data_IF_014228759031
#
_entry.id   IF_014228759031
#
_cell.length_a   1.000
_cell.length_b   1.000
_cell.length_c   1.000
_cell.angle_alpha   90.00
_cell.angle_beta   90.00
_cell.angle_gamma   90.00
#
_symmetry.space_group_name_H-M   'P 1'
#
loop_
_entity.id
_entity.type
_entity.pdbx_description
1 polymer ?
#
# COMPACT_ATOMS: atom_id res chain seq x y z
N UNK A 1 -21.99 -17.43 2.52
CA UNK A 1 -21.11 -16.60 2.45
C UNK A 1 -21.00 -16.63 0.77
N UNK A 2 -20.90 -15.60 0.10
CA UNK A 2 -20.66 -15.04 -1.55
C UNK A 2 -19.34 -16.01 -1.78
N UNK A 3 -19.27 -16.61 -2.61
CA UNK A 3 -17.52 -16.83 -2.93
C UNK A 3 -17.28 -16.11 -4.17
N UNK A 4 -17.85 -14.60 -4.41
CA UNK A 4 -17.51 -13.92 -5.41
C UNK A 4 -16.02 -13.48 -5.47
N UNK A 5 -15.59 -13.49 -6.57
CA UNK A 5 -13.97 -12.62 -6.28
C UNK A 5 -13.87 -11.40 -6.92
N UNK A 6 -13.62 -10.45 -6.27
CA UNK A 6 -13.33 -9.20 -6.28
C UNK A 6 -12.21 -8.72 -6.74
N UNK A 7 -12.46 -7.93 -8.09
CA UNK A 7 -11.59 -7.20 -8.62
C UNK A 7 -11.06 -6.21 -8.59
N UNK A 8 -10.32 -5.34 -8.25
CA UNK A 8 -10.65 -3.83 -8.20
C UNK A 8 -9.13 -3.17 -9.29
N UNK A 9 -10.07 -2.14 -10.16
CA UNK A 9 -8.80 -1.72 -11.00
C UNK A 9 -8.66 -0.18 -10.98
N UNK A 10 -7.42 0.33 -10.78
CA UNK A 10 -6.82 1.71 -10.41
C UNK A 10 -7.12 2.50 -11.32
N UNK A 11 -8.23 3.20 -11.82
CA UNK A 11 -9.06 4.17 -12.94
C UNK A 11 -7.80 5.07 -12.53
N UNK A 12 -6.53 5.77 -12.11
CA UNK A 12 -5.81 6.50 -11.94
C UNK A 12 -4.61 6.59 -11.15
N UNK A 13 -3.42 7.05 -11.71
CA UNK A 13 -1.83 6.96 -11.44
C UNK A 13 -1.97 6.63 -9.45
N UNK A 14 -2.98 8.07 -9.07
CA UNK A 14 -2.75 7.89 -7.89
C UNK A 14 -3.54 6.96 -7.30
N UNK A 15 -4.67 6.62 -7.25
CA UNK A 15 -5.37 5.14 -7.12
C UNK A 15 -4.58 3.91 -7.28
N UNK A 16 -3.90 3.80 -8.14
CA UNK A 16 -2.86 2.91 -8.52
C UNK A 16 -1.55 2.90 -7.51
N UNK A 17 -0.96 3.95 -6.76
CA UNK A 17 0.00 4.43 -6.18
C UNK A 17 -0.59 4.01 -4.29
N UNK A 18 -2.06 4.09 -4.44
CA UNK A 18 -2.36 4.04 -2.60
C UNK A 18 -2.92 2.71 -2.62
N UNK A 19 -3.57 1.99 -3.67
CA UNK A 19 -3.54 0.52 -3.63
C UNK A 19 -2.34 -0.43 -3.45
N UNK A 20 -1.44 0.22 -4.11
CA UNK A 20 0.32 -0.58 -3.97
C UNK A 20 0.44 -0.28 -2.53
N UNK A 21 0.10 1.14 -1.78
CA UNK A 21 0.89 1.46 -0.27
C UNK A 21 -0.18 0.46 0.40
N UNK A 22 -0.82 0.50 0.21
CA UNK A 22 -2.23 -0.43 1.45
C UNK A 22 -1.83 -1.78 1.05
N UNK A 23 -1.50 -2.97 -0.09
CA UNK A 23 -0.66 -3.75 -0.14
C UNK A 23 0.73 -3.62 0.59
N UNK A 24 1.40 -2.95 0.03
CA UNK A 24 2.65 -2.98 1.17
C UNK A 24 2.78 -3.43 1.87
N UNK A 25 1.63 -2.13 3.27
CA UNK A 25 1.59 -2.37 4.22
C UNK A 25 0.64 -3.31 4.74
N UNK A 26 -0.11 -3.79 4.20
CA UNK A 26 -0.60 -5.37 4.74
C UNK A 26 0.14 -6.48 4.37
N UNK A 27 1.13 -6.79 3.27
CA UNK A 27 2.49 -7.78 3.20
C UNK A 27 3.05 -7.98 4.22
N UNK A 28 3.92 -6.39 4.82
CA UNK A 28 4.55 -6.08 5.85
C UNK A 28 3.82 -6.32 7.26
N UNK A 29 2.60 -6.21 7.45
CA UNK A 29 2.16 -6.63 8.96
C UNK A 29 1.53 -8.19 8.71
N UNK A 30 1.69 -8.55 7.32
CA UNK A 30 1.19 -10.12 7.36
C UNK A 30 2.45 -11.04 8.13
N UNK A 31 3.75 -10.61 7.54
CA UNK A 31 4.88 -11.33 7.49
C UNK A 31 5.82 -11.09 8.70
N UNK A 32 5.91 -9.29 9.23
CA UNK A 32 5.94 -9.31 10.70
C UNK A 32 5.43 -10.08 11.51
N UNK A 33 4.02 -10.30 11.82
CA UNK A 33 3.77 -11.32 12.43
C UNK A 33 3.58 -12.43 12.74
N UNK A 34 4.86 -13.19 12.21
CA UNK A 34 5.18 -14.40 11.74
C UNK A 34 6.62 -14.75 12.33
N UNK A 35 7.01 -15.93 12.89
CA UNK A 35 8.19 -15.67 13.40
C UNK A 35 9.23 -16.81 12.26
N UNK A 36 9.20 -17.04 11.31
CA UNK A 36 9.56 -17.99 10.36
C UNK A 36 11.07 -16.92 9.52
N UNK A 37 12.22 -17.46 9.66
CA UNK A 37 13.21 -16.23 8.96
C UNK A 37 12.81 -15.54 7.27
N UNK A 38 11.80 -16.57 6.65
CA UNK A 38 11.26 -16.35 5.43
C UNK A 38 10.76 -14.81 5.54
N UNK A 39 9.87 -14.97 6.65
CA UNK A 39 8.87 -13.86 6.75
C UNK A 39 9.78 -12.35 7.63
N UNK A 40 10.65 -12.76 8.29
CA UNK A 40 11.73 -12.03 8.58
C UNK A 40 11.90 -11.16 7.05
N UNK A 41 12.59 -11.75 6.82
CA UNK A 41 13.29 -11.17 4.84
C UNK A 41 12.24 -10.99 4.35
N UNK A 42 11.38 -11.63 4.05
CA UNK A 42 9.82 -10.48 3.46
C UNK A 42 9.54 -9.16 4.21
N UNK A 43 9.22 -9.27 5.32
CA UNK A 43 9.27 -7.93 6.36
C UNK A 43 10.18 -6.83 5.67
N UNK A 44 11.48 -7.22 5.30
CA UNK A 44 12.47 -6.13 5.62
C UNK A 44 12.50 -6.06 4.16
N UNK A 45 12.59 -7.09 3.02
CA UNK A 45 12.02 -6.29 1.48
C UNK A 45 11.14 -5.44 1.28
N UNK A 46 9.34 -5.24 2.01
CA UNK A 46 8.84 -4.89 1.54
C UNK A 46 9.14 -3.22 2.37
N UNK A 47 9.59 -3.19 3.36
CA UNK A 47 10.41 -2.07 3.65
C UNK A 47 11.11 -1.50 2.49
N UNK A 48 12.24 -2.23 2.20
CA UNK A 48 12.81 -1.42 1.09
C UNK A 48 12.25 -1.18 -0.21
N UNK A 49 11.13 -1.95 -0.55
CA UNK A 49 9.78 -1.76 -1.29
C UNK A 49 9.12 -0.27 -1.14
N UNK A 50 8.74 -0.38 0.33
CA UNK A 50 8.10 0.90 0.44
C UNK A 50 8.62 2.35 0.72
N UNK A 51 10.60 2.23 0.89
CA UNK A 51 10.95 2.99 0.93
C UNK A 51 11.15 3.78 -0.81
N UNK A 52 11.27 2.35 -1.47
CA UNK A 52 12.11 3.35 -3.26
C UNK A 52 10.64 3.84 -3.42
N UNK A 53 9.38 3.45 -3.26
CA UNK A 53 7.86 4.00 -3.88
C UNK A 53 7.62 5.66 -2.76
N UNK A 54 8.13 5.09 -1.53
CA UNK A 54 8.09 7.00 -0.99
C UNK A 54 9.14 7.48 -1.47
N UNK A 55 10.23 7.27 -2.09
CA UNK A 55 11.31 8.72 -2.28
C UNK A 55 10.84 8.73 -3.86
N UNK A 56 10.83 8.10 -4.79
CA UNK A 56 9.34 8.43 -6.15
C UNK A 56 8.77 9.41 -5.96
N UNK A 57 7.90 9.59 -5.42
CA UNK A 57 6.80 9.80 -4.87
C UNK A 57 6.18 10.66 -3.99
N UNK A 58 6.27 12.06 -4.08
CA UNK A 58 5.98 12.24 -2.82
C UNK A 58 4.55 12.63 -2.05
N UNK A 59 4.32 11.14 -1.25
CA UNK A 59 3.24 11.00 -0.78
C UNK A 59 2.19 11.64 0.32
N UNK A 60 3.16 12.46 0.45
CA UNK A 60 2.27 13.30 1.43
C UNK A 60 1.66 14.06 1.31
N UNK A 61 1.91 14.81 -0.10
CA UNK A 61 1.65 15.97 -1.06
C UNK A 61 0.17 14.90 -1.47
N UNK A 62 0.64 13.92 -1.85
CA UNK A 62 -0.79 13.50 -2.82
C UNK A 62 -2.02 13.22 -1.94
N UNK A 63 -1.54 12.79 -0.52
CA UNK A 63 -2.76 12.44 0.72
C UNK A 63 -3.02 13.73 1.05
N UNK A 64 -2.38 14.95 1.34
CA UNK A 64 -3.19 16.09 1.96
C UNK A 64 -4.00 16.28 0.12
N UNK A 65 -3.74 16.28 -0.75
CA UNK A 65 -4.37 16.85 -2.01
C UNK A 65 -6.00 15.97 -1.80
N UNK A 66 -5.91 14.80 -0.97
CA UNK A 66 -7.10 14.21 -1.44
C UNK A 66 -7.80 13.69 -0.49
N UNK A 67 -7.25 14.25 0.99
CA UNK A 67 -7.77 14.35 2.12
C UNK A 67 -8.65 16.50 2.29
N UNK A 68 -8.52 17.11 1.00
CA UNK A 68 -8.76 18.25 0.48
C UNK A 68 -9.63 17.81 -0.30
N UNK A 69 -9.87 17.29 -1.18
CA UNK A 69 -11.02 16.78 -2.18
C UNK A 69 -11.57 15.95 -1.38
N UNK A 70 -12.15 15.12 -1.11
CA UNK A 70 -13.13 14.73 0.61
C UNK A 70 -13.57 15.44 1.26
N UNK A 71 -13.24 16.63 1.72
CA UNK A 71 -13.51 17.41 2.28
C UNK A 71 -14.46 18.29 1.70
N UNK A 72 -14.24 18.92 0.85
CA UNK A 72 -15.33 19.81 -0.11
C UNK A 72 -16.47 18.98 -0.76
N UNK A 73 -16.65 17.91 -0.54
CA UNK A 73 -17.89 16.93 -0.63
C UNK A 73 -18.23 16.05 -0.04
#
# INVERSE_FOLDING_TARGET
>A
MNNNIIYEQPTNEIIRLLMKLEYLLSKYKFHYSQTSIWNIKEAINTLFEFTELSSRNNIKLILLKRSHFQRTY
#
